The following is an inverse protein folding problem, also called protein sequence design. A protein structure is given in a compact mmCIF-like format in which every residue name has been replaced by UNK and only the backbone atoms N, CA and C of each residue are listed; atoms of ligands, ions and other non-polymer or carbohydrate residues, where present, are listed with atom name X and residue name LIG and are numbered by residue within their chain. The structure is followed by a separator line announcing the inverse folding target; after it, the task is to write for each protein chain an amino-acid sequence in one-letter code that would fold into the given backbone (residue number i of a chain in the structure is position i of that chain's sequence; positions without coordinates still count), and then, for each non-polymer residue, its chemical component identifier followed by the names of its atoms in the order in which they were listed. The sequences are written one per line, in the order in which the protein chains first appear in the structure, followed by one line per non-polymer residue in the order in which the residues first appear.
data_IF_727776564003
#
_entry.id   IF_727776564003
#
_cell.length_a   1.000
_cell.length_b   1.000
_cell.length_c   1.000
_cell.angle_alpha   90.00
_cell.angle_beta   90.00
_cell.angle_gamma   90.00
#
_symmetry.space_group_name_H-M   'P 1'
#
loop_
_entity.id
_entity.type
_entity.pdbx_description
1 polymer ?
#
# COMPACT_ATOMS: atom_id res chain seq x y z
N UNK A 1 -18.26 -12.24 -8.34
CA UNK A 1 -19.07 -10.96 -7.85
C UNK A 1 -19.74 -11.08 -6.64
N UNK A 2 -20.53 -12.26 -6.33
CA UNK A 2 -20.71 -12.60 -4.71
C UNK A 2 -19.50 -12.09 -3.90
N UNK A 3 -18.18 -12.11 -4.45
CA UNK A 3 -17.36 -12.49 -2.78
C UNK A 3 -16.92 -10.68 -3.04
N UNK A 4 -17.29 -10.17 -4.13
CA UNK A 4 -16.80 -8.43 -4.15
C UNK A 4 -17.49 -7.73 -3.16
N UNK A 5 -19.19 -8.29 -3.87
CA UNK A 5 -20.10 -7.50 -2.65
C UNK A 5 -20.06 -7.88 -1.30
N UNK A 6 -20.22 -9.13 -0.79
CA UNK A 6 -19.93 -9.25 0.41
C UNK A 6 -18.97 -9.09 1.03
N UNK A 7 -17.58 -8.24 0.58
CA UNK A 7 -16.02 -7.79 1.11
C UNK A 7 -16.40 -6.62 1.41
N UNK A 8 -17.17 -5.93 0.18
CA UNK A 8 -17.57 -4.56 0.63
C UNK A 8 -18.91 -4.33 1.45
N UNK A 9 -19.70 -4.88 1.49
CA UNK A 9 -20.63 -4.65 2.41
C UNK A 9 -20.49 -5.27 3.85
N UNK A 10 -19.61 -6.28 4.07
CA UNK A 10 -18.85 -6.40 5.40
C UNK A 10 -17.68 -4.86 5.66
N UNK A 11 -17.31 -4.73 5.03
CA UNK A 11 -16.49 -3.35 5.26
C UNK A 11 -17.45 -2.23 5.12
N UNK A 12 -18.15 -2.16 5.01
CA UNK A 12 -19.32 -1.02 5.06
C UNK A 12 -20.16 -0.94 6.19
N UNK A 13 -20.25 -2.00 6.96
CA UNK A 13 -20.74 -2.83 7.77
C UNK A 13 -19.90 -2.33 9.39
N UNK A 14 -18.55 -2.75 9.03
CA UNK A 14 -17.76 -2.65 10.43
C UNK A 14 -17.29 -1.04 10.15
N UNK A 15 -17.33 -0.40 9.51
CA UNK A 15 -17.40 1.13 9.27
C UNK A 15 -18.11 1.85 10.16
N UNK A 16 -19.59 1.38 9.41
CA UNK A 16 -20.41 2.45 10.15
C UNK A 16 -20.92 1.81 11.94
N UNK A 17 -20.88 0.36 12.09
CA UNK A 17 -21.10 0.22 13.28
C UNK A 17 -19.83 0.34 14.35
N UNK A 18 -18.47 -0.20 14.13
CA UNK A 18 -17.73 -0.15 14.81
C UNK A 18 -16.50 0.98 15.11
N UNK A 19 -15.72 0.65 14.00
CA UNK A 19 -14.46 1.12 13.36
C UNK A 19 -14.76 2.94 13.10
N UNK A 20 -15.20 3.56 12.38
CA UNK A 20 -15.47 5.14 12.37
C UNK A 20 -15.77 5.68 13.84
N UNK A 21 -15.96 4.83 15.03
CA UNK A 21 -16.51 5.18 16.48
C UNK A 21 -15.18 4.81 17.09
N UNK A 22 -14.14 3.84 16.84
CA UNK A 22 -13.08 3.63 17.25
C UNK A 22 -12.09 4.87 17.81
N UNK A 23 -11.76 5.03 19.50
CA UNK A 23 -11.04 6.08 18.99
C UNK A 23 -9.55 5.89 18.42
N UNK A 24 -8.87 7.52 17.87
CA UNK A 24 -7.43 7.03 17.54
C UNK A 24 -6.33 6.39 18.35
N UNK A 25 -6.25 6.71 19.52
CA UNK A 25 -5.38 5.68 20.47
C UNK A 25 -5.87 4.25 20.64
N UNK A 26 -7.13 3.79 20.09
CA UNK A 26 -7.69 2.33 19.55
C UNK A 26 -7.01 1.69 17.90
N UNK A 27 -7.03 2.48 17.44
CA UNK A 27 -7.28 2.35 16.05
C UNK A 27 -5.21 2.06 16.09
N UNK A 28 -4.49 3.23 16.82
CA UNK A 28 -2.90 2.80 16.93
C UNK A 28 -2.50 1.76 17.94
N UNK A 29 -3.24 1.32 18.81
CA UNK A 29 -3.23 -0.33 19.54
C UNK A 29 -3.03 -1.19 18.24
N UNK A 30 -4.37 -1.56 17.47
CA UNK A 30 -4.14 -2.25 16.53
C UNK A 30 -3.47 -2.42 15.30
N UNK A 31 -2.96 -1.21 15.20
CA UNK A 31 -2.11 -1.26 13.98
C UNK A 31 -0.93 -1.85 14.13
N UNK A 32 -0.32 -1.64 15.67
CA UNK A 32 0.93 -2.33 16.55
C UNK A 32 0.94 -3.09 16.63
N UNK A 33 -0.15 -3.92 16.88
CA UNK A 33 -0.24 -5.55 16.94
C UNK A 33 -0.39 -6.14 15.67
N UNK A 34 -0.60 -5.05 14.27
CA UNK A 34 -0.93 -5.85 12.91
C UNK A 34 1.15 -5.61 12.80
N UNK A 35 1.85 -4.89 12.87
CA UNK A 35 2.94 -4.54 12.74
C UNK A 35 4.18 -5.67 13.31
N UNK A 36 3.65 -5.93 14.25
CA UNK A 36 4.33 -7.23 15.69
C UNK A 36 4.24 -8.60 15.15
N UNK A 37 2.61 -8.85 14.15
CA UNK A 37 2.38 -9.93 13.89
C UNK A 37 3.14 -10.47 12.62
N UNK A 38 3.41 -9.44 11.91
CA UNK A 38 4.02 -9.43 10.49
C UNK A 38 5.54 -9.81 11.20
N UNK A 39 6.25 -8.88 12.04
CA UNK A 39 7.49 -9.15 12.42
C UNK A 39 7.91 -10.34 13.22
N UNK A 40 6.95 -11.30 13.91
CA UNK A 40 6.82 -12.05 14.37
C UNK A 40 7.34 -13.33 13.51
N UNK A 41 6.26 -13.21 12.61
CA UNK A 41 5.80 -14.46 11.76
C UNK A 41 6.59 -13.79 10.18
N UNK A 42 7.25 -13.12 10.02
CA UNK A 42 8.36 -12.38 8.85
C UNK A 42 9.15 -13.69 7.75
N UNK A 43 9.46 -14.98 8.22
CA UNK A 43 10.21 -15.93 7.55
C UNK A 43 8.71 -17.17 7.17
N UNK A 44 7.46 -16.95 7.21
CA UNK A 44 6.39 -17.14 6.60
C UNK A 44 5.57 -16.40 5.92
N UNK A 45 6.14 -15.06 6.12
CA UNK A 45 5.28 -14.16 5.47
C UNK A 45 6.43 -14.15 4.03
N UNK A 46 7.54 -14.17 4.27
CA UNK A 46 8.72 -14.03 3.50
C UNK A 46 8.78 -15.19 2.27
N UNK A 47 8.74 -16.33 2.99
CA UNK A 47 8.70 -17.79 2.60
C UNK A 47 7.36 -17.74 1.22
N UNK A 48 6.09 -17.28 1.65
CA UNK A 48 4.54 -17.32 0.92
C UNK A 48 4.98 -16.01 -0.16
N UNK A 49 5.71 -15.03 0.24
CA UNK A 49 5.92 -13.97 -0.93
C UNK A 49 7.36 -14.69 -2.02
N UNK A 50 8.21 -15.21 -1.49
CA UNK A 50 9.70 -15.94 -2.31
C UNK A 50 8.79 -17.02 -3.64
N UNK A 51 7.98 -17.84 -3.07
CA UNK A 51 7.50 -18.98 -3.66
C UNK A 51 6.37 -18.15 -4.97
N UNK A 52 5.86 -17.38 -4.39
CA UNK A 52 4.94 -16.90 -5.30
C UNK A 52 5.38 -15.96 -6.94
N UNK A 53 6.61 -15.45 -6.23
CA UNK A 53 6.89 -14.03 -7.03
C UNK A 53 8.69 -13.73 -7.64
N UNK A 54 9.26 -15.14 -6.94
CA UNK A 54 10.46 -16.23 -7.28
C UNK A 54 11.52 -15.25 -6.60
N UNK A 55 11.19 -13.96 -5.82
CA UNK A 55 12.38 -13.17 -5.35
C UNK A 55 13.05 -14.01 -4.05
N UNK A 56 14.30 -13.84 -3.66
CA UNK A 56 14.99 -14.42 -2.72
C UNK A 56 14.59 -13.98 -1.45
N UNK A 57 14.67 -14.99 -0.77
CA UNK A 57 14.33 -15.24 0.65
C UNK A 57 14.58 -14.07 1.70
N UNK A 58 15.78 -13.91 1.49
CA UNK A 58 16.45 -12.72 2.02
C UNK A 58 16.14 -11.65 2.35
N UNK A 59 15.36 -11.44 0.71
CA UNK A 59 14.56 -9.92 0.89
C UNK A 59 13.41 -9.46 1.55
N UNK A 60 12.58 -10.64 0.42
CA UNK A 60 10.53 -10.80 1.48
C UNK A 60 11.02 -10.83 2.71
N UNK A 61 11.97 -11.65 3.45
CA UNK A 61 11.94 -12.09 4.69
C UNK A 61 12.01 -10.84 5.36
N UNK A 62 13.34 -9.32 4.94
CA UNK A 62 13.59 -8.48 5.67
C UNK A 62 12.28 -7.67 5.42
N UNK A 63 11.92 -7.29 3.96
CA UNK A 63 10.89 -6.62 3.93
C UNK A 63 9.91 -6.77 5.10
N UNK A 64 9.07 -8.03 5.16
CA UNK A 64 8.26 -8.44 5.80
C UNK A 64 8.91 -8.28 7.20
N UNK A 65 10.15 -7.59 7.69
CA UNK A 65 10.27 -7.51 9.02
C UNK A 65 10.25 -6.14 9.16
N UNK A 66 10.74 -5.40 8.12
CA UNK A 66 10.54 -3.74 8.44
C UNK A 66 8.86 -3.35 7.89
N UNK A 67 7.88 -4.02 7.48
CA UNK A 67 7.09 -3.61 7.70
C UNK A 67 6.25 -3.18 9.26
N UNK A 68 6.79 -3.61 9.80
CA UNK A 68 6.79 -3.51 11.21
C UNK A 68 6.73 -1.94 11.75
N UNK A 69 7.46 -1.30 10.92
CA UNK A 69 8.11 0.13 11.20
C UNK A 69 6.56 1.03 10.83
N UNK A 70 6.42 0.79 9.11
CA UNK A 70 5.38 1.45 8.57
C UNK A 70 3.96 1.34 9.38
N UNK A 71 3.62 0.26 10.25
CA UNK A 71 2.77 0.01 10.89
C UNK A 71 2.87 1.28 12.46
N UNK A 72 3.64 1.03 12.41
CA UNK A 72 4.19 2.00 13.83
C UNK A 72 4.07 3.56 13.39
N UNK A 73 5.18 3.84 12.15
CA UNK A 73 5.01 4.82 11.99
C UNK A 73 3.45 5.36 11.97
N UNK A 74 2.68 5.45 11.13
CA UNK A 74 1.02 5.51 10.85
C UNK A 74 0.20 5.43 12.31
N UNK A 75 0.64 4.80 13.39
CA UNK A 75 0.04 4.65 14.77
C UNK A 75 0.31 5.78 15.00
N UNK A 76 1.75 5.64 15.36
CA UNK A 76 2.60 7.62 15.96
C UNK A 76 1.74 8.28 15.17
N UNK A 77 1.74 8.64 14.05
CA UNK A 77 0.97 9.46 13.15
C UNK A 77 -0.20 9.51 13.22
N UNK A 78 -1.10 8.85 13.60
CA UNK A 78 -2.43 9.06 13.92
C UNK A 78 -2.52 9.85 15.22
N UNK A 79 -1.97 9.55 16.07
CA UNK A 79 -2.15 9.83 18.03
C UNK A 79 -1.63 11.48 17.56
N UNK A 80 -0.71 11.82 16.68
CA UNK A 80 -0.24 13.26 16.80
C UNK A 80 -1.29 13.77 15.95
N UNK A 81 -1.90 13.45 15.28
CA UNK A 81 -2.33 14.10 14.09
C UNK A 81 -4.17 15.03 15.01
N UNK A 82 -4.15 16.66 14.78
CA UNK A 82 -5.60 17.06 14.91
C UNK A 82 -6.37 16.97 13.89
N UNK A 83 -7.59 15.98 14.04
CA UNK A 83 -8.94 16.08 13.52
C UNK A 83 -9.76 17.21 12.91
N UNK A 84 -9.33 18.33 13.65
CA UNK A 84 -9.97 19.61 13.96
C UNK A 84 -8.65 20.89 14.09
N UNK A 85 -8.89 21.46 13.21
CA UNK A 85 -7.95 22.32 13.19
C UNK A 85 -8.68 24.03 12.67
N UNK A 86 -8.75 25.29 13.48
CA UNK A 86 -9.41 25.90 13.41
C UNK A 86 -8.45 27.13 12.31
N UNK A 87 -8.79 27.63 11.15
CA UNK A 87 -8.55 28.37 10.26
C UNK A 87 -8.70 29.45 10.19
N UNK A 88 -7.58 30.55 10.04
CA UNK A 88 -7.52 31.95 10.64
C UNK A 88 -8.43 32.88 9.17
N UNK A 89 -9.40 33.63 9.86
CA UNK A 89 -10.33 34.13 8.42
C UNK A 89 -10.24 35.47 8.44
N UNK A 90 -8.64 36.25 7.73
CA UNK A 90 -8.54 37.43 7.53
C UNK A 90 -9.87 38.59 7.22
N UNK A 91 -10.36 38.15 6.34
CA UNK A 91 -11.33 38.84 5.55
C UNK A 91 -12.69 38.68 6.03
N UNK A 92 -13.48 38.01 6.79
CA UNK A 92 -14.45 38.15 7.18
C UNK A 92 -14.41 37.73 8.92
N UNK A 93 -13.84 38.66 9.67
CA UNK A 93 -13.47 38.21 11.12
C UNK A 93 -14.82 37.63 12.34
N UNK A 94 -16.12 38.17 11.30
CA UNK A 94 -17.49 37.37 12.28
C UNK A 94 -17.26 35.79 11.58
N UNK A 95 -16.59 35.47 10.96
CA UNK A 95 -16.88 34.16 10.56
C UNK A 95 -16.14 32.62 11.18
N UNK A 96 -15.95 31.90 12.04
CA UNK A 96 -15.41 30.77 12.35
C UNK A 96 -15.40 29.59 10.74
N UNK A 97 -14.07 29.61 10.54
CA UNK A 97 -13.37 28.74 9.39
C UNK A 97 -12.60 27.18 10.25
N UNK A 98 -13.10 26.16 9.93
CA UNK A 98 -12.97 25.06 10.91
C UNK A 98 -12.39 23.81 9.94
N UNK A 99 -11.24 23.35 9.02
CA UNK A 99 -10.78 22.05 8.93
C UNK A 99 -11.12 21.15 9.38
N UNK A 100 -11.85 20.50 8.87
CA UNK A 100 -12.15 18.98 9.41
C UNK A 100 -11.62 17.66 9.01
N UNK A 101 -11.27 16.52 9.52
CA UNK A 101 -10.84 15.37 8.68
C UNK A 101 -11.48 14.10 9.20
N UNK A 102 -12.12 13.33 7.92
CA UNK A 102 -12.69 12.18 8.54
C UNK A 102 -12.72 11.39 7.65
N UNK A 103 -12.78 10.29 8.24
CA UNK A 103 -12.66 8.61 7.16
C UNK A 103 -13.26 8.86 5.79
N UNK A 104 -12.93 8.34 4.88
CA UNK A 104 -13.42 8.44 3.54
C UNK A 104 -14.51 6.92 3.60
N UNK A 105 -14.19 6.17 4.32
CA UNK A 105 -14.83 4.80 4.57
C UNK A 105 -14.65 3.76 3.87
N UNK A 106 -15.06 3.02 2.90
CA UNK A 106 -15.02 1.92 2.40
C UNK A 106 -13.23 1.78 1.32
N UNK A 107 -12.34 1.44 1.13
CA UNK A 107 -10.80 1.50 0.33
C UNK A 107 -10.57 0.54 -0.29
N UNK A 108 -10.75 0.60 -1.60
CA UNK A 108 -10.07 -0.52 -2.04
C UNK A 108 -8.45 -0.36 -2.65
N UNK A 109 -8.13 -1.51 -2.05
CA UNK A 109 -6.43 -1.42 -2.40
C UNK A 109 -6.21 -2.87 -3.50
N UNK A 110 -5.67 -2.30 -4.01
CA UNK A 110 -5.30 -3.75 -5.49
C UNK A 110 -3.66 -3.74 -5.40
N UNK A 111 -3.64 -4.76 -4.96
CA UNK A 111 -2.49 -5.35 -4.72
C UNK A 111 -1.32 -6.12 -5.83
N UNK A 112 -0.46 -5.15 -6.66
CA UNK A 112 0.49 -6.21 -7.63
C UNK A 112 1.09 -7.96 -6.92
N UNK A 113 1.45 -8.65 -8.20
CA UNK A 113 2.68 -9.90 -7.58
C UNK A 113 3.76 -9.40 -6.95
N UNK A 114 4.48 -8.64 -7.26
CA UNK A 114 5.68 -8.58 -6.91
C UNK A 114 6.27 -7.74 -5.89
N UNK A 115 5.11 -7.43 -4.49
CA UNK A 115 5.93 -6.98 -3.71
C UNK A 115 4.85 -7.08 -2.69
N UNK A 116 3.95 -8.00 -2.46
CA UNK A 116 2.67 -8.17 -1.56
C UNK A 116 2.40 -7.13 -0.26
N UNK A 117 3.70 -7.89 0.58
CA UNK A 117 3.99 -7.82 2.15
C UNK A 117 4.05 -6.19 1.78
N UNK A 118 4.83 -5.47 0.93
CA UNK A 118 5.30 -4.26 1.25
C UNK A 118 4.06 -3.22 0.34
N UNK A 119 3.58 -3.37 -0.41
CA UNK A 119 2.59 -2.87 -0.96
C UNK A 119 1.26 -2.84 -0.97
N UNK A 120 1.12 -3.68 0.39
CA UNK A 120 -0.07 -4.23 1.13
C UNK A 120 -0.03 -2.88 2.45
N UNK A 121 1.26 -2.98 3.06
CA UNK A 121 1.48 -2.01 4.18
C UNK A 121 1.74 -0.70 4.11
N UNK A 122 1.88 -0.40 3.08
CA UNK A 122 2.13 1.21 2.23
C UNK A 122 0.29 1.45 2.21
N UNK A 123 -0.53 0.25 1.92
CA UNK A 123 -1.76 1.06 1.77
C UNK A 123 -2.53 0.95 2.89
N UNK A 124 -2.47 -0.10 3.64
CA UNK A 124 -3.19 -0.42 4.58
C UNK A 124 -2.89 0.29 6.06
N UNK A 125 -1.85 0.65 6.25
CA UNK A 125 -1.39 1.15 7.18
C UNK A 125 -1.94 2.59 7.56
N UNK A 126 -1.76 3.53 6.81
CA UNK A 126 -2.74 4.67 6.31
C UNK A 126 -3.83 4.76 6.09
N UNK A 127 -4.71 4.25 5.65
CA UNK A 127 -5.96 3.90 5.55
C UNK A 127 -6.80 3.18 7.03
N UNK A 128 -6.14 2.38 7.46
CA UNK A 128 -6.44 1.98 8.51
C UNK A 128 -6.07 3.09 9.82
N UNK A 129 -5.23 4.02 10.20
CA UNK A 129 -5.16 4.88 10.84
C UNK A 129 -5.63 6.44 10.50
N UNK A 130 -6.43 6.99 9.61
CA UNK A 130 -7.32 7.20 9.05
C UNK A 130 -8.32 6.97 9.37
N UNK A 131 -9.31 5.73 10.01
CA UNK A 131 -10.11 5.45 9.89
C UNK A 131 -10.94 4.78 9.24
N UNK A 132 -11.01 4.31 8.26
CA UNK A 132 -11.13 3.72 7.13
C UNK A 132 -11.19 2.13 7.27
N UNK A 133 -12.03 1.26 6.57
CA UNK A 133 -12.00 -0.01 5.96
C UNK A 133 -11.25 -0.44 5.04
N UNK A 134 -10.91 -1.48 4.69
CA UNK A 134 -10.09 -1.73 3.46
C UNK A 134 -10.70 -3.33 2.80
N UNK A 135 -10.96 -2.93 1.58
CA UNK A 135 -11.08 -4.26 0.88
C UNK A 135 -9.69 -4.42 -0.26
N UNK A 136 -8.98 -5.65 -0.18
CA UNK A 136 -7.78 -5.80 -0.63
C UNK A 136 -7.88 -6.72 -1.59
N UNK A 137 -8.20 -6.89 -2.99
CA UNK A 137 -7.46 -7.38 -4.05
C UNK A 137 -6.22 -7.82 -4.11
N UNK A 138 -5.87 -9.26 -4.06
CA UNK A 138 -4.54 -9.35 -4.34
C UNK A 138 -4.91 -10.12 -5.76
N UNK A 139 -3.05 -9.95 -5.84
CA UNK A 139 -3.11 -10.67 -7.39
C UNK A 139 -3.39 -11.92 -7.41
N UNK A 140 -4.13 -12.20 -8.75
CA UNK A 140 -4.07 -14.30 -9.14
C UNK A 140 -2.88 -15.13 -9.23
N UNK A 141 -1.67 -13.83 -9.35
CA UNK A 141 -0.37 -14.46 -9.44
C UNK A 141 0.43 -14.92 -8.75
N UNK A 142 0.15 -14.06 -7.28
CA UNK A 142 0.94 -14.19 -6.19
C UNK A 142 -0.20 -13.60 -4.65
N UNK A 143 -1.12 -14.68 -4.49
CA UNK A 143 -1.78 -14.56 -3.38
C UNK A 143 -1.14 -14.90 -2.30
N UNK A 144 -0.70 -15.80 -2.03
CA UNK A 144 -0.26 -16.65 -0.79
C UNK A 144 0.02 -15.95 -0.12
N UNK A 145 1.04 -14.91 0.46
CA UNK A 145 1.28 -13.65 1.26
C UNK A 145 0.36 -13.09 1.75
N UNK A 146 -0.60 -12.52 1.33
CA UNK A 146 -1.99 -12.28 1.62
C UNK A 146 -3.01 -12.76 2.70
N UNK A 147 -2.94 -14.08 1.81
CA UNK A 147 -3.41 -15.32 2.85
C UNK A 147 -3.35 -15.63 4.13
N UNK A 148 -1.62 -15.37 4.18
CA UNK A 148 -1.74 -15.71 5.36
C UNK A 148 -1.32 -14.56 6.32
N UNK A 149 -1.00 -13.45 5.91
CA UNK A 149 -1.15 -12.25 6.61
C UNK A 149 -2.79 -11.95 6.92
N UNK A 150 -3.91 -12.47 5.90
CA UNK A 150 -5.26 -12.62 6.80
C UNK A 150 -5.66 -13.05 8.00
N UNK A 151 -4.60 -14.34 8.10
CA UNK A 151 -4.52 -15.24 9.15
C UNK A 151 -4.06 -14.25 10.63
N UNK A 152 -2.90 -13.87 10.10
CA UNK A 152 -1.99 -13.04 11.36
C UNK A 152 -3.16 -11.89 11.63
N UNK A 153 -3.89 -11.20 11.00
CA UNK A 153 -4.92 -9.84 11.25
C UNK A 153 -5.82 -10.61 12.32
N UNK A 154 -6.90 -11.68 12.16
CA UNK A 154 -7.47 -12.51 12.86
C UNK A 154 -6.94 -12.42 14.28
N UNK A 155 -5.21 -13.02 14.57
CA UNK A 155 -4.89 -13.25 15.59
C UNK A 155 -4.78 -11.64 16.99
N UNK A 156 -5.00 -10.54 15.87
CA UNK A 156 -4.88 -9.35 16.60
C UNK A 156 -6.14 -8.83 17.70
N UNK A 157 -7.51 -9.31 17.16
CA UNK A 157 -8.48 -9.10 17.61
C UNK A 157 -9.52 -8.11 17.11
N UNK A 158 -8.72 -7.67 15.75
CA UNK A 158 -9.18 -6.43 15.12
C UNK A 158 -10.01 -6.97 14.51
N UNK A 159 -11.63 -5.77 14.60
CA UNK A 159 -13.25 -6.00 14.48
C UNK A 159 -13.16 -6.30 13.00
N UNK A 160 -14.30 -7.67 12.87
CA UNK A 160 -14.24 -8.32 11.64
C UNK A 160 -14.92 -7.18 10.95
N UNK A 161 -14.72 -7.21 9.68
CA UNK A 161 -14.69 -6.75 8.63
C UNK A 161 -13.95 -5.32 7.94
N UNK A 162 -12.85 -5.11 9.51
CA UNK A 162 -12.23 -3.78 9.01
C UNK A 162 -11.44 -4.05 7.67
N UNK A 163 -10.48 -5.09 7.69
CA UNK A 163 -9.78 -5.84 6.22
C UNK A 163 -10.66 -6.99 6.26
N UNK A 164 -10.45 -6.97 4.91
CA UNK A 164 -11.24 -8.11 3.56
C UNK A 164 -10.35 -8.35 2.97
N UNK A 165 -9.93 -9.61 2.54
CA UNK A 165 -9.06 -9.74 1.53
C UNK A 165 -9.86 -10.68 0.57
N UNK A 166 -9.78 -10.48 -0.72
CA UNK A 166 -9.99 -11.64 -2.06
C UNK A 166 -8.95 -11.45 -2.97
N UNK A 167 -8.90 -12.75 -3.34
CA UNK A 167 -8.29 -12.53 -4.78
C UNK A 167 -9.00 -13.00 -6.49
N UNK A 168 -8.41 -12.60 -7.40
CA UNK A 168 -8.66 -12.74 -8.61
C UNK A 168 -8.16 -12.01 -9.29
N UNK A 169 -8.78 -12.04 -11.00
CA UNK A 169 -8.10 -11.17 -12.04
C UNK A 169 -8.46 -10.14 -12.17
N UNK A 170 -9.03 -9.68 -13.71
CA UNK A 170 -9.22 -8.17 -13.99
C UNK A 170 -11.01 -8.22 -13.79
N UNK A 171 -11.91 -8.93 -13.95
CA UNK A 171 -13.18 -8.76 -13.83
C UNK A 171 -13.27 -9.00 -12.12
N UNK A 172 -12.83 -9.33 -10.83
CA UNK A 172 -12.71 -8.91 -9.55
C UNK A 172 -12.26 -7.41 -10.00
N UNK A 173 -11.06 -7.27 -10.36
CA UNK A 173 -10.67 -5.63 -10.21
C UNK A 173 -11.66 -4.44 -10.59
N UNK A 174 -12.46 -5.02 -11.93
CA UNK A 174 -13.27 -4.55 -12.46
C UNK A 174 -14.41 -4.07 -11.51
N UNK A 175 -14.92 -4.95 -10.89
CA UNK A 175 -16.19 -5.16 -9.88
C UNK A 175 -16.10 -4.45 -8.78
N UNK A 176 -14.55 -4.33 -8.32
CA UNK A 176 -14.33 -3.29 -7.29
C UNK A 176 -13.93 -2.46 -7.18
N UNK A 177 -13.52 -2.11 -8.19
CA UNK A 177 -13.60 -0.52 -8.88
C UNK A 177 -14.26 0.09 -9.13
N UNK A 178 -15.36 -0.39 -9.59
CA UNK A 178 -16.85 0.45 -9.95
C UNK A 178 -17.65 0.57 -8.78
N UNK A 179 -17.48 -0.34 -7.71
CA UNK A 179 -18.61 -0.42 -6.80
C UNK A 179 -19.12 0.85 -6.11
N UNK A 180 -20.21 1.41 -6.16
CA UNK A 180 -20.73 2.44 -5.69
C UNK A 180 -20.31 2.74 -4.38
N UNK A 181 -20.26 1.43 -3.26
CA UNK A 181 -19.81 2.19 -1.72
C UNK A 181 -18.21 2.46 -1.52
N UNK A 182 -17.31 2.04 -3.25
CA UNK A 182 -15.92 2.51 -2.68
C UNK A 182 -15.68 4.26 -2.74
N UNK A 183 -15.11 4.85 -1.41
CA UNK A 183 -15.08 6.25 -1.54
C UNK A 183 -13.51 6.47 -2.12
N UNK A 184 -12.46 5.50 -2.13
CA UNK A 184 -11.12 5.39 -2.69
C UNK A 184 -10.45 4.69 -3.33
N UNK A 185 -9.57 4.56 -4.56
CA UNK A 185 -9.24 3.46 -5.19
C UNK A 185 -7.33 3.50 -4.75
N UNK A 186 -6.88 2.43 -4.02
CA UNK A 186 -5.54 2.47 -4.15
C UNK A 186 -4.90 1.76 -5.07
N UNK A 187 -4.47 1.71 -6.03
CA UNK A 187 -3.67 0.57 -7.29
C UNK A 187 -2.54 0.92 -7.67
N UNK A 188 -1.64 -0.23 -7.52
CA UNK A 188 -0.52 -0.17 -8.09
C UNK A 188 -0.38 -1.06 -9.05
N UNK A 189 0.07 -1.42 -9.92
CA UNK A 189 0.04 -2.03 -11.29
C UNK A 189 0.86 -1.55 -12.34
N UNK A 190 0.56 -1.66 -13.57
CA UNK A 190 1.07 -1.06 -15.10
C UNK A 190 -0.04 -0.30 -15.55
N UNK A 191 0.10 0.51 -16.25
CA UNK A 191 -0.37 2.05 -17.01
C UNK A 191 -1.44 1.68 -17.57
N UNK A 192 -1.42 0.19 -18.01
CA UNK A 192 -2.65 -0.12 -18.99
C UNK A 192 -3.66 -0.84 -18.31
N UNK A 193 -3.29 -1.10 -17.18
CA UNK A 193 -4.64 -1.66 -15.93
C UNK A 193 -5.00 -0.56 -15.24
N UNK A 194 -4.22 0.88 -15.01
CA UNK A 194 -4.36 2.12 -14.67
C UNK A 194 -5.71 2.71 -15.42
N UNK A 195 -5.66 2.72 -16.76
CA UNK A 195 -6.45 3.36 -17.85
C UNK A 195 -8.35 2.60 -17.61
N UNK A 196 -8.16 1.47 -16.86
CA UNK A 196 -9.51 0.79 -16.65
C UNK A 196 -9.81 1.57 -15.59
N UNK A 197 -8.90 1.27 -14.05
CA UNK A 197 -9.30 1.94 -13.03
C UNK A 197 -9.93 3.02 -12.95
N UNK A 198 -9.12 4.07 -13.63
CA UNK A 198 -9.44 5.58 -13.80
C UNK A 198 -11.10 5.28 -14.42
N UNK A 199 -11.38 4.59 -15.29
CA UNK A 199 -12.96 4.75 -15.94
C UNK A 199 -14.02 4.04 -15.23
N UNK A 200 -13.35 3.21 -14.62
CA UNK A 200 -14.24 2.43 -13.15
C UNK A 200 -14.72 3.38 -12.63
N UNK A 201 -13.46 4.23 -11.87
CA UNK A 201 -13.90 5.13 -10.63
C UNK A 201 -14.77 6.26 -11.39
N UNK A 202 -15.11 6.41 -12.36
CA UNK A 202 -16.32 7.66 -13.07
C UNK A 202 -17.43 6.97 -12.42
N UNK A 203 -18.24 5.72 -12.55
CA UNK A 203 -19.25 5.21 -12.04
C UNK A 203 -19.55 5.35 -10.49
N UNK A 204 -18.54 5.39 -9.70
CA UNK A 204 -18.15 6.00 -7.88
C UNK A 204 -17.75 6.87 -7.81
N UNK A 205 -17.38 7.75 -8.51
CA UNK A 205 -16.55 8.99 -7.87
C UNK A 205 -15.53 8.91 -7.09
N UNK A 206 -14.72 7.72 -7.08
CA UNK A 206 -13.58 7.15 -6.17
C UNK A 206 -12.44 8.25 -6.19
N UNK A 207 -11.75 8.58 -5.29
CA UNK A 207 -10.70 8.77 -5.63
C UNK A 207 -9.61 8.13 -5.79
N UNK A 208 -8.83 8.53 -6.53
CA UNK A 208 -7.54 7.61 -6.97
C UNK A 208 -6.16 7.67 -6.39
N UNK A 209 -5.43 7.11 -5.83
CA UNK A 209 -4.11 7.23 -5.85
C UNK A 209 -3.45 5.93 -7.03
N UNK A 210 -2.68 6.56 -7.69
CA UNK A 210 -1.88 5.16 -9.02
C UNK A 210 -0.49 5.09 -8.52
N UNK A 211 0.15 4.66 -8.39
CA UNK A 211 1.47 3.81 -8.36
C UNK A 211 1.81 3.04 -9.56
N UNK A 212 2.94 3.18 -10.20
CA UNK A 212 2.77 2.40 -11.58
C UNK A 212 4.24 2.37 -12.07
N UNK A 213 4.46 1.26 -13.36
CA UNK A 213 5.70 1.27 -13.16
C UNK A 213 6.54 2.23 -14.41
N UNK A 214 8.33 1.94 -14.39
CA UNK A 214 8.79 3.41 -14.55
C UNK A 214 10.11 3.14 -15.39
N UNK A 215 11.11 3.36 -15.99
CA UNK A 215 11.94 3.28 -16.42
C UNK A 215 13.01 4.37 -15.91
N UNK A 216 13.65 3.93 -14.55
CA UNK A 216 13.44 5.10 -13.81
C UNK A 216 15.39 4.70 -14.17
N UNK A 217 15.75 6.17 -14.22
CA UNK A 217 16.97 6.15 -15.07
C UNK A 217 18.08 6.43 -13.36
N UNK A 218 19.58 5.87 -13.67
CA UNK A 218 20.75 6.23 -12.22
C UNK A 218 21.44 6.74 -13.82
N UNK A 219 21.99 8.01 -12.72
CA UNK A 219 23.04 9.09 -13.72
C UNK A 219 24.26 8.87 -12.88
N UNK A 220 25.22 8.38 -13.59
CA UNK A 220 26.74 8.65 -12.79
C UNK A 220 27.62 9.62 -13.57
N UNK A 221 28.39 10.48 -12.58
CA UNK A 221 29.08 11.70 -13.09
C UNK A 221 30.44 11.04 -13.18
N UNK A 222 31.45 11.85 -13.79
CA UNK A 222 32.61 11.79 -13.30
C UNK A 222 33.36 12.04 -12.19
N UNK A 223 33.45 12.33 -11.21
CA UNK A 223 33.38 12.67 -9.73
C UNK A 223 32.78 11.34 -9.17
N UNK A 224 32.06 10.46 -9.44
CA UNK A 224 31.45 9.65 -8.42
C UNK A 224 32.39 8.40 -8.02
N UNK A 225 32.19 7.87 -7.26
CA UNK A 225 33.24 6.86 -6.52
C UNK A 225 32.54 5.49 -7.71
N UNK A 226 33.46 4.77 -8.24
CA UNK A 226 33.11 3.63 -9.19
C UNK A 226 32.62 2.90 -8.56
N UNK A 227 33.33 2.17 -7.18
CA UNK A 227 32.76 0.93 -6.83
C UNK A 227 31.73 1.15 -6.57
N UNK A 228 31.58 2.55 -5.86
CA UNK A 228 30.20 2.20 -5.14
C UNK A 228 29.04 2.84 -5.95
N UNK A 229 29.29 3.46 -7.35
CA UNK A 229 28.20 3.31 -8.11
C UNK A 229 28.21 2.12 -8.97
N UNK A 230 28.43 1.07 -9.08
CA UNK A 230 28.78 -0.28 -10.00
C UNK A 230 27.97 -1.00 -8.28
N UNK A 231 28.17 -1.13 -7.21
CA UNK A 231 27.80 -1.90 -6.34
C UNK A 231 26.11 -1.38 -6.30
N UNK A 232 26.11 0.01 -6.28
CA UNK A 232 24.54 0.46 -6.55
C UNK A 232 23.89 0.39 -7.63
N UNK A 233 23.72 0.62 -8.66
CA UNK A 233 23.66 0.22 -10.07
C UNK A 233 23.33 -1.39 -10.20
N UNK A 234 24.20 -2.20 -10.26
CA UNK A 234 24.01 -3.59 -9.60
C UNK A 234 22.82 -3.65 -8.49
N UNK A 235 22.69 -3.03 -8.10
CA UNK A 235 21.52 -2.99 -6.58
C UNK A 235 20.19 -2.78 -7.09
N UNK A 236 20.39 -1.93 -7.60
CA UNK A 236 19.20 -1.17 -8.34
C UNK A 236 18.63 -1.79 -9.14
N UNK A 237 19.28 -2.60 -10.32
CA UNK A 237 18.49 -3.23 -10.95
C UNK A 237 18.13 -4.72 -10.78
N UNK A 238 19.03 -5.11 -10.14
CA UNK A 238 18.57 -6.39 -9.59
C UNK A 238 18.18 -6.94 -8.35
N UNK A 239 17.43 -6.14 -7.28
CA UNK A 239 16.70 -6.71 -6.46
C UNK A 239 15.59 -6.65 -7.09
N UNK A 240 15.31 -7.74 -6.21
CA UNK A 240 13.77 -8.08 -6.56
C UNK A 240 13.57 -9.04 -7.78
N UNK A 241 14.87 -9.72 -8.03
CA UNK A 241 14.64 -10.03 -9.67
C UNK A 241 14.18 -8.99 -10.76
N UNK A 242 14.84 -7.60 -10.69
CA UNK A 242 14.40 -6.96 -11.78
C UNK A 242 12.98 -5.97 -11.53
N UNK A 243 12.49 -7.11 -10.82
CA UNK A 243 10.58 -7.22 -11.03
C UNK A 243 10.29 -5.56 -10.31
N UNK A 244 10.87 -4.61 -10.30
CA UNK A 244 10.74 -3.08 -9.30
C UNK A 244 9.82 -2.19 -10.16
N UNK A 245 9.00 -1.13 -9.86
CA UNK A 245 8.81 -0.02 -10.51
C UNK A 245 9.94 0.81 -10.56
N UNK A 246 10.63 0.62 -9.18
CA UNK A 246 11.63 1.85 -9.24
C UNK A 246 13.16 0.90 -9.89
N UNK A 247 12.97 0.14 -10.36
CA UNK A 247 14.44 -0.74 -11.33
C UNK A 247 15.38 0.43 -11.53
N UNK A 248 16.43 0.47 -11.82
CA UNK A 248 17.36 1.29 -11.95
C UNK A 248 18.09 0.75 -13.70
N UNK A 249 16.99 1.03 -14.49
CA UNK A 249 16.35 0.08 -15.90
C UNK A 249 17.49 1.02 -16.61
N UNK A 250 17.91 2.05 -16.66
CA UNK A 250 18.43 2.54 -17.60
C UNK A 250 19.59 3.19 -16.89
N UNK A 251 20.99 3.23 -17.56
CA UNK A 251 22.52 3.48 -16.83
C UNK A 251 22.37 4.91 -18.23
N UNK A 252 22.39 5.98 -17.49
CA UNK A 252 22.91 7.04 -17.78
C UNK A 252 24.93 7.81 -17.44
N UNK A 253 25.76 7.76 -17.89
CA UNK A 253 26.69 8.01 -17.95
C UNK A 253 27.16 9.11 -18.78
N UNK A 254 28.22 10.08 -17.78
CA UNK A 254 28.87 11.37 -18.36
C UNK A 254 29.58 10.62 -19.10
N UNK A 255 30.00 11.83 -20.52
CA UNK A 255 30.55 11.08 -21.52
C UNK A 255 32.21 10.91 -21.34
N UNK A 256 32.74 11.53 -20.12
CA UNK A 256 33.84 11.12 -19.81
C UNK A 256 34.44 10.42 -19.14
N UNK A 257 33.55 9.29 -18.51
CA UNK A 257 33.84 8.78 -18.03
C UNK A 257 33.19 7.00 -18.75
N UNK A 258 32.78 7.29 -19.86
CA UNK A 258 32.03 6.23 -20.62
C UNK A 258 32.81 5.21 -20.76
N UNK A 259 33.61 5.14 -21.93
CA UNK A 259 34.23 4.44 -21.80
C UNK A 259 35.13 3.32 -20.87
N UNK A 260 35.46 4.27 -20.07
CA UNK A 260 36.31 3.58 -18.77
C UNK A 260 35.03 2.91 -17.98
N UNK A 261 33.99 2.89 -17.75
CA UNK A 261 33.02 2.15 -17.04
C UNK A 261 32.23 1.76 -17.09
N UNK A 262 32.33 1.09 -18.72
CA UNK A 262 31.18 0.40 -19.50
C UNK A 262 32.38 -1.09 -19.32
#
# INVERSE_FOLDING_TARGET
ENDVERSVQSAKTAFKNSWSKTSVAERAKYLRAIGDKMFENAELLGRAESIDSGKLLKETKFQSEYMKEYFYYYADLAESMNNEVAIPNIDKPNMEVVEIREPIGVIACIIPWNSQMFLMATKVAPALAAGNTVVIKSSELAPAPLIEFAKLVHDTGLPKGVINIISGGADVGRLLTSHKDIGKILFTGGTATASHVIRNSAENYASLTLELGGKSPVIVFDDADTENALNNITTAIFSGNGCSCIAGSVLVLQDTIYDTFL
#
